data_IF_570741136898
#
_entry.id   IF_570741136898
#
_cell.length_a   1.000
_cell.length_b   1.000
_cell.length_c   1.000
_cell.angle_alpha   90.00
_cell.angle_beta   90.00
_cell.angle_gamma   90.00
#
_symmetry.space_group_name_H-M   'P 1'
#
loop_
_entity.id
_entity.type
_entity.pdbx_description
1 polymer ?
#
# COMPACT_ATOMS: atom_id res chain seq x y z
N UNK A 1 17.38 -8.11 -10.59
CA UNK A 1 16.35 -8.84 -9.64
C UNK A 1 14.78 -8.45 -9.63
N UNK A 2 14.07 -8.86 -10.08
CA UNK A 2 12.51 -8.23 -10.19
C UNK A 2 12.20 -7.80 -8.15
N UNK A 3 11.29 -7.19 -8.12
CA UNK A 3 10.83 -6.56 -6.75
C UNK A 3 9.19 -6.79 -6.78
N UNK A 4 9.37 -7.63 -5.48
CA UNK A 4 7.41 -7.41 -5.02
C UNK A 4 7.41 -5.90 -3.89
N UNK A 5 6.67 -5.36 -4.57
CA UNK A 5 6.02 -4.16 -4.27
C UNK A 5 4.61 -4.15 -3.07
N UNK A 6 4.79 -3.95 -2.64
CA UNK A 6 3.63 -3.61 -1.15
C UNK A 6 3.27 -2.46 -1.21
N UNK A 7 1.79 -1.95 -1.27
CA UNK A 7 0.99 -0.59 -0.89
C UNK A 7 1.10 -0.60 0.66
N UNK A 8 1.20 0.58 1.15
CA UNK A 8 0.75 1.19 2.41
C UNK A 8 -0.50 1.33 2.71
N UNK A 9 -1.08 2.16 2.19
CA UNK A 9 -2.55 2.10 3.10
C UNK A 9 -3.59 1.34 2.42
N UNK A 10 -4.36 0.47 2.92
CA UNK A 10 -4.94 -0.49 2.81
C UNK A 10 -4.25 -1.79 2.44
N UNK A 11 -2.87 -1.99 2.84
CA UNK A 11 -2.32 -3.38 2.39
C UNK A 11 -1.71 -3.41 4.15
N UNK A 12 -0.72 -2.70 4.56
CA UNK A 12 -0.08 -2.69 6.00
C UNK A 12 -0.75 -1.67 6.83
N UNK A 13 -0.66 -0.33 6.42
CA UNK A 13 -1.45 0.42 7.07
C UNK A 13 -2.71 0.82 6.94
N UNK A 14 -3.06 1.01 8.59
CA UNK A 14 -4.83 0.74 8.21
C UNK A 14 -5.51 2.34 8.38
N UNK A 15 -5.72 2.85 7.04
CA UNK A 15 -6.66 4.19 6.98
C UNK A 15 -7.73 4.02 7.01
N UNK A 16 -8.26 3.03 6.35
CA UNK A 16 -9.92 2.47 6.62
C UNK A 16 -10.22 3.10 7.93
N UNK A 17 -9.38 1.73 8.92
CA UNK A 17 -9.88 2.55 10.28
C UNK A 17 -9.97 3.56 10.71
N UNK A 18 -8.65 4.37 10.30
CA UNK A 18 -8.42 5.38 10.76
C UNK A 18 -9.96 6.43 10.52
N UNK A 19 -9.99 6.28 9.33
CA UNK A 19 -11.07 6.99 8.36
C UNK A 19 -12.46 6.77 9.08
N UNK A 20 -12.56 5.97 9.49
CA UNK A 20 -13.86 5.19 10.21
C UNK A 20 -13.77 5.94 11.45
N UNK A 21 -12.93 5.93 11.93
CA UNK A 21 -12.99 6.65 13.42
C UNK A 21 -13.15 8.06 13.40
N UNK A 22 -12.46 8.58 12.51
CA UNK A 22 -12.75 10.38 12.51
C UNK A 22 -13.86 10.50 12.35
N UNK A 23 -14.41 10.02 10.68
CA UNK A 23 -15.95 10.41 10.22
C UNK A 23 -17.07 10.07 10.69
N UNK A 24 -16.89 8.45 11.67
CA UNK A 24 -17.78 8.11 12.82
C UNK A 24 -19.07 7.45 11.71
N UNK A 25 -19.01 7.20 10.99
CA UNK A 25 -19.92 6.64 9.42
C UNK A 25 -19.50 4.90 9.74
N UNK A 26 -20.33 4.18 9.14
CA UNK A 26 -20.16 3.16 8.97
C UNK A 26 -19.98 2.06 6.85
N UNK A 27 -19.01 4.03 6.46
CA UNK A 27 -18.91 3.97 5.49
C UNK A 27 -17.48 2.84 4.93
N UNK A 28 -17.76 1.88 4.18
CA UNK A 28 -17.12 1.14 3.53
C UNK A 28 -15.69 1.66 3.00
N UNK A 29 -14.51 0.73 2.59
CA UNK A 29 -13.54 1.14 1.87
C UNK A 29 -14.30 2.08 0.70
N UNK A 30 -13.50 3.42 0.34
CA UNK A 30 -13.54 4.21 -0.61
C UNK A 30 -12.55 4.18 -1.43
N UNK A 31 -12.25 3.75 -3.18
CA UNK A 31 -10.97 4.42 -3.52
C UNK A 31 -10.72 5.43 -3.69
N UNK A 32 -11.96 6.49 -3.48
CA UNK A 32 -11.31 7.76 -3.26
C UNK A 32 -12.28 8.32 -2.66
N UNK A 33 -11.73 9.58 -1.67
CA UNK A 33 -12.37 10.40 -0.19
C UNK A 33 -13.15 11.35 -1.05
N UNK A 34 -14.07 11.64 -0.73
CA UNK A 34 -14.41 13.38 -0.96
C UNK A 34 -13.52 13.87 -0.46
N UNK A 35 -13.88 15.58 -0.93
CA UNK A 35 -12.82 16.68 -0.19
C UNK A 35 -13.56 17.03 0.69
N UNK A 36 -14.97 16.64 1.02
CA UNK A 36 -15.83 17.06 2.38
C UNK A 36 -14.91 16.02 3.68
N UNK A 37 -14.68 15.00 3.15
CA UNK A 37 -14.10 14.23 4.18
C UNK A 37 -12.36 14.27 4.56
N UNK A 38 -12.04 14.76 3.27
CA UNK A 38 -10.74 14.55 3.17
C UNK A 38 -10.27 16.19 4.28
N UNK A 39 -10.91 16.49 4.32
CA UNK A 39 -11.10 18.33 5.40
C UNK A 39 -11.18 17.67 6.77
N UNK A 40 -11.70 16.51 6.89
CA UNK A 40 -11.86 15.71 8.13
C UNK A 40 -10.56 15.00 8.50
N UNK A 41 -10.76 14.83 8.02
CA UNK A 41 -8.93 13.58 7.67
C UNK A 41 -7.64 14.17 7.90
N UNK A 42 -7.76 14.96 7.57
CA UNK A 42 -6.19 15.83 7.23
C UNK A 42 -6.36 16.59 8.40
N UNK A 43 -7.53 17.47 9.47
CA UNK A 43 -7.35 17.85 10.48
C UNK A 43 -5.78 16.93 11.16
N UNK A 44 -5.60 15.74 11.45
CA UNK A 44 -4.09 15.42 11.70
C UNK A 44 -3.20 15.71 10.73
N UNK A 45 -2.60 16.33 10.74
CA UNK A 45 -1.72 16.45 9.98
C UNK A 45 -0.52 15.38 9.80
N UNK A 46 -0.73 14.73 11.14
CA UNK A 46 0.60 13.75 10.89
C UNK A 46 -0.20 12.15 11.03
N UNK A 47 -1.54 11.75 10.41
CA UNK A 47 -2.00 11.12 10.12
C UNK A 47 -1.14 9.55 9.75
N UNK A 48 -0.56 9.92 8.79
CA UNK A 48 0.26 9.01 8.34
C UNK A 48 1.24 7.96 8.86
N UNK A 49 2.10 9.30 9.93
CA UNK A 49 2.49 8.29 11.09
C UNK A 49 2.44 7.92 11.85
N UNK A 50 0.65 8.01 12.53
CA UNK A 50 -0.39 7.67 13.29
C UNK A 50 -1.10 6.33 13.38
N UNK A 51 -1.03 6.19 11.85
CA UNK A 51 -1.98 5.01 11.36
C UNK A 51 -1.62 3.72 12.68
N UNK A 52 -2.48 2.88 12.33
CA UNK A 52 -1.88 1.18 12.89
C UNK A 52 -1.66 0.08 11.82
N UNK A 53 -1.00 -0.52 12.32
CA UNK A 53 -1.24 -1.89 11.55
C UNK A 53 -2.20 -2.25 11.11
N UNK A 54 -2.97 -2.79 9.83
CA UNK A 54 -3.71 -3.94 9.28
C UNK A 54 -3.46 -5.31 10.62
N UNK A 55 -4.53 -5.67 10.21
CA UNK A 55 -4.54 -7.17 11.22
C UNK A 55 -3.63 -7.96 10.84
N UNK A 56 -3.61 -8.21 9.08
CA UNK A 56 -2.57 -9.45 8.60
C UNK A 56 -1.13 -8.88 8.33
N UNK A 57 -1.32 -7.26 8.24
CA UNK A 57 0.30 -6.82 7.89
C UNK A 57 1.12 -7.83 8.25
N UNK A 58 1.28 -8.29 9.70
CA UNK A 58 2.91 -8.99 9.85
C UNK A 58 2.65 -10.05 9.62
N UNK A 59 2.15 -11.06 9.15
CA UNK A 59 1.99 -12.25 8.59
C UNK A 59 2.34 -11.92 7.27
N UNK A 60 1.55 -10.98 6.50
CA UNK A 60 1.67 -10.36 4.62
C UNK A 60 2.98 -10.47 4.63
N UNK A 61 3.52 -9.37 5.28
CA UNK A 61 4.77 -8.95 4.96
C UNK A 61 5.88 -10.40 5.50
N UNK A 62 5.80 -11.01 6.42
CA UNK A 62 6.34 -11.68 6.60
C UNK A 62 6.66 -13.05 5.39
N UNK A 63 5.02 -13.08 4.94
CA UNK A 63 5.38 -14.10 3.64
C UNK A 63 5.47 -13.82 2.56
N UNK A 64 5.88 -12.44 2.21
CA UNK A 64 5.95 -11.99 1.04
C UNK A 64 7.84 -11.78 0.95
N UNK A 65 8.56 -11.66 2.66
CA UNK A 65 9.90 -12.51 2.43
C UNK A 65 10.42 -13.32 2.40
N UNK A 66 9.43 -14.16 2.92
CA UNK A 66 10.23 -16.11 2.62
C UNK A 66 9.93 -16.13 0.82
N UNK A 67 8.79 -15.66 -0.08
CA UNK A 67 8.39 -15.61 -1.04
C UNK A 67 9.76 -15.29 -1.94
N UNK A 68 10.09 -13.90 -1.36
CA UNK A 68 11.38 -13.26 -2.23
C UNK A 68 12.38 -13.66 -2.23
N UNK A 69 12.78 -14.28 -1.23
CA UNK A 69 13.99 -15.25 -0.85
C UNK A 69 13.85 -16.29 -1.35
N UNK A 70 12.76 -17.05 -1.36
CA UNK A 70 12.69 -18.66 -2.50
C UNK A 70 12.86 -18.32 -4.24
N UNK A 71 12.56 -17.25 -4.51
CA UNK A 71 11.93 -16.18 -5.87
C UNK A 71 12.84 -15.60 -6.19
N UNK A 72 13.68 -15.17 -5.65
CA UNK A 72 14.84 -13.99 -6.09
C UNK A 72 14.34 -12.71 -6.11
N UNK A 73 13.68 -12.46 -5.61
CA UNK A 73 12.80 -10.67 -5.47
C UNK A 73 13.07 -9.83 -4.47
N UNK A 74 13.64 -9.01 -4.62
CA UNK A 74 13.32 -7.68 -3.65
C UNK A 74 12.43 -7.37 -3.02
N UNK A 75 12.45 -7.16 -1.66
CA UNK A 75 10.71 -6.37 -1.32
C UNK A 75 10.67 -5.03 -0.86
N UNK A 76 9.54 -4.64 -1.68
CA UNK A 76 9.68 -2.60 -1.39
C UNK A 76 8.33 -2.51 -1.00
N UNK A 77 8.39 -1.01 -0.13
CA UNK A 77 6.76 -0.73 -0.69
C UNK A 77 6.98 0.51 -1.58
N UNK A 78 5.86 0.46 -2.01
CA UNK A 78 5.62 1.14 -3.33
C UNK A 78 4.02 2.38 -2.77
N UNK A 79 4.21 3.25 -2.38
CA UNK A 79 3.42 4.00 -1.60
C UNK A 79 2.74 5.93 -2.76
N UNK A 80 1.76 6.11 -2.41
CA UNK A 80 1.30 7.21 -2.81
C UNK A 80 0.62 8.55 -1.79
N UNK A 81 1.22 9.92 -2.34
CA UNK A 81 0.59 10.90 -1.37
C UNK A 81 -0.64 11.35 -2.30
N UNK A 82 -1.33 11.83 -0.61
CA UNK A 82 -2.61 12.49 -1.84
C UNK A 82 -2.01 13.50 -2.46
N UNK A 83 -2.92 13.90 -3.61
CA UNK A 83 -2.93 14.53 -4.93
C UNK A 83 -3.07 16.20 -4.21
N UNK A 84 -2.14 16.87 -4.49
CA UNK A 84 -2.32 18.27 -4.30
C UNK A 84 -1.54 18.96 -2.91
N UNK A 85 -0.73 17.55 -2.08
CA UNK A 85 -0.05 17.63 -1.52
C UNK A 85 -0.70 18.38 0.07
N UNK A 86 -1.84 17.91 0.20
CA UNK A 86 -2.30 18.91 1.56
C UNK A 86 -2.18 18.81 2.77
N UNK A 87 -0.99 17.13 2.68
CA UNK A 87 -0.94 17.08 4.38
C UNK A 87 0.71 17.01 3.73
N UNK A 88 1.34 18.12 4.48
CA UNK A 88 2.58 18.22 4.54
C UNK A 88 3.72 17.36 4.57
N UNK A 89 3.52 16.44 5.70
CA UNK A 89 4.68 15.62 6.40
C UNK A 89 3.91 14.01 5.61
N UNK A 90 3.24 14.49 4.59
CA UNK A 90 2.76 12.72 3.89
C UNK A 90 4.24 12.17 3.82
N UNK A 91 5.14 12.86 2.98
CA UNK A 91 6.40 11.88 2.39
C UNK A 91 7.17 11.38 3.39
N UNK A 92 7.07 12.13 4.66
CA UNK A 92 8.08 12.13 5.99
C UNK A 92 7.78 10.77 6.95
N UNK A 93 6.06 11.25 6.80
CA UNK A 93 5.73 10.23 8.38
C UNK A 93 5.56 9.12 7.70
N UNK A 94 5.54 8.56 6.22
CA UNK A 94 5.04 7.35 5.34
C UNK A 94 6.39 6.68 5.90
N UNK A 95 7.83 7.07 5.26
CA UNK A 95 8.87 6.97 6.15
C UNK A 95 8.87 6.34 7.65
N UNK A 96 8.91 7.38 8.62
CA UNK A 96 8.95 6.82 9.82
C UNK A 96 8.18 6.31 10.08
N UNK A 97 6.75 5.78 9.39
CA UNK A 97 6.00 4.96 9.86
C UNK A 97 6.78 3.25 9.29
N UNK A 98 7.02 3.31 8.27
CA UNK A 98 7.64 1.86 8.11
C UNK A 98 9.10 1.85 8.68
N UNK A 99 9.84 2.96 9.15
CA UNK A 99 11.11 2.29 9.93
C UNK A 99 10.46 1.84 11.08
N UNK A 100 9.48 2.43 11.77
CA UNK A 100 9.23 1.84 12.65
C UNK A 100 9.11 0.57 13.02
N UNK A 101 7.94 0.14 11.81
CA UNK A 101 7.22 -0.85 12.01
C UNK A 101 8.19 -2.06 11.15
N UNK A 102 8.69 -1.86 9.98
CA UNK A 102 9.28 -2.47 8.83
C UNK A 102 11.13 -2.05 8.11
N UNK A 103 11.85 -1.96 9.39
CA UNK A 103 12.64 -1.26 9.35
C UNK A 103 13.67 -1.09 8.00
N UNK A 104 13.60 -2.68 7.73
CA UNK A 104 14.57 -3.21 6.52
C UNK A 104 14.05 -3.37 4.80
N UNK A 105 12.64 -2.71 5.27
CA UNK A 105 11.64 -2.53 3.34
C UNK A 105 12.31 -1.10 3.08
N UNK A 106 12.38 -0.65 2.06
CA UNK A 106 12.53 0.48 1.57
C UNK A 106 11.09 0.94 1.05
N UNK A 107 11.15 2.49 0.74
CA UNK A 107 9.71 2.90 1.00
C UNK A 107 10.26 3.42 -0.49
N UNK A 108 9.83 3.41 -1.37
CA UNK A 108 9.88 3.86 -3.29
C UNK A 108 8.01 5.01 -3.01
N UNK A 109 7.84 5.96 -3.39
CA UNK A 109 7.06 6.74 -4.19
C UNK A 109 6.39 6.67 -5.68
N UNK A 110 5.25 6.93 -5.42
CA UNK A 110 4.94 6.53 -7.12
C UNK A 110 5.17 8.24 -7.74
N UNK A 111 4.87 9.17 -6.97
CA UNK A 111 4.79 9.88 -6.22
C UNK A 111 3.20 9.64 -5.92
N UNK A 112 2.39 9.68 -6.66
CA UNK A 112 0.70 9.40 -7.25
C UNK A 112 0.86 8.09 -7.58
N UNK A 113 -1.03 7.58 -6.76
CA UNK A 113 -1.38 6.49 -7.22
C UNK A 113 -0.96 6.33 -8.99
N UNK A 114 -1.34 6.96 -9.45
CA UNK A 114 -1.80 6.81 -11.35
C UNK A 114 0.02 6.69 -11.50
N UNK A 115 0.92 7.18 -11.05
CA UNK A 115 2.59 7.33 -11.10
C UNK A 115 3.08 5.83 -10.86
N UNK A 116 2.38 5.24 -10.18
CA UNK A 116 2.86 3.54 -9.30
C UNK A 116 3.53 2.58 -10.94
N UNK A 117 2.97 2.81 -11.82
CA UNK A 117 2.98 2.42 -13.19
C UNK A 117 4.11 2.58 -13.90
N UNK A 118 4.73 3.53 -13.62
CA UNK A 118 5.93 3.71 -14.10
C UNK A 118 7.43 3.43 -13.31
N UNK A 119 6.70 2.70 -12.45
CA UNK A 119 7.84 2.00 -11.62
C UNK A 119 8.00 0.37 -12.28
N UNK A 120 7.08 0.23 -13.04
CA UNK A 120 6.91 -1.55 -13.44
C UNK A 120 8.00 -2.14 -14.11
N UNK A 121 9.11 -2.94 -13.93
CA UNK A 121 10.03 -3.59 -14.84
C UNK A 121 9.61 -5.32 -15.03
N UNK A 122 10.20 -6.01 -16.11
CA UNK A 122 9.49 -7.23 -16.32
C UNK A 122 9.69 -8.28 -14.89
N UNK A 123 8.41 -8.59 -14.71
CA UNK A 123 8.48 -9.68 -13.03
C UNK A 123 8.37 -9.04 -12.46
N UNK A 124 8.10 -7.85 -11.92
CA UNK A 124 7.58 -7.65 -11.22
C UNK A 124 6.29 -7.27 -10.59
N UNK A 125 5.88 -7.30 -9.24
CA UNK A 125 4.79 -7.93 -8.46
C UNK A 125 4.30 -6.41 -8.01
N UNK A 126 2.92 -6.10 -8.26
CA UNK A 126 2.54 -5.12 -7.09
C UNK A 126 1.34 -5.87 -6.08
N UNK A 127 1.38 -5.88 -4.92
CA UNK A 127 0.35 -5.82 -4.10
C UNK A 127 -0.07 -4.58 -3.96
N UNK A 128 -1.65 -4.47 -3.70
CA UNK A 128 -2.66 -3.47 -3.85
C UNK A 128 -3.50 -3.49 -3.26
N UNK A 129 -4.20 -2.01 -2.97
CA UNK A 129 -5.78 -2.73 -2.63
C UNK A 129 -6.91 -2.32 -3.82
N UNK A 130 -6.21 -1.08 -4.32
CA UNK A 130 -7.15 -0.37 -5.43
C UNK A 130 -7.11 -0.88 -6.69
N UNK A 131 -7.84 -1.09 -7.65
CA UNK A 131 -8.46 -1.70 -8.78
C UNK A 131 -8.02 -0.97 -9.62
N UNK A 132 -7.79 0.32 -10.13
CA UNK A 132 -7.44 0.73 -10.73
C UNK A 132 -5.25 1.03 -10.79
N UNK A 133 -4.70 0.99 -9.61
CA UNK A 133 -3.56 0.85 -9.88
C UNK A 133 -3.35 -0.63 -10.00
N UNK A 134 -3.86 -1.96 -10.17
CA UNK A 134 -3.57 -2.96 -10.10
C UNK A 134 -3.86 -3.44 -12.01
N UNK A 135 -4.87 -2.89 -12.54
CA UNK A 135 -5.13 -2.71 -13.96
C UNK A 135 -3.82 -1.49 -14.15
N UNK A 136 -3.64 -1.22 -14.06
CA UNK A 136 -2.45 0.09 -14.60
C UNK A 136 -1.44 -0.87 -14.60
N UNK A 137 -0.91 -1.12 -13.11
CA UNK A 137 -0.09 -2.31 -13.12
C UNK A 137 0.11 -3.16 -14.15
N UNK A 138 -0.77 -4.66 -14.30
CA UNK A 138 -0.79 -4.82 -15.32
C UNK A 138 -0.87 -4.82 -16.75
N UNK A 139 -1.46 -3.80 -17.19
CA UNK A 139 -1.21 -2.84 -18.35
C UNK A 139 0.05 -3.16 -19.29
N UNK A 140 0.94 -2.40 -17.67
CA UNK A 140 2.45 -1.91 -18.12
C UNK A 140 3.43 -3.57 -18.08
N UNK A 141 2.53 -4.98 -17.97
CA UNK A 141 3.40 -5.71 -18.18
C UNK A 141 3.69 -6.43 -17.03
N UNK A 142 2.94 -5.94 -15.76
CA UNK A 142 3.67 -6.60 -14.27
C UNK A 142 2.63 -7.28 -13.92
N UNK A 143 3.03 -8.09 -12.38
CA UNK A 143 1.95 -8.88 -11.90
C UNK A 143 1.26 -8.37 -10.83
N UNK A 144 -0.25 -8.13 -10.95
CA UNK A 144 -0.88 -7.32 -10.14
C UNK A 144 -1.75 -8.20 -8.93
N UNK A 145 -1.74 -7.69 -8.14
CA UNK A 145 -2.51 -8.77 -6.89
C UNK A 145 -3.56 -7.61 -6.03
N UNK A 146 -4.63 -7.66 -6.32
CA UNK A 146 -5.83 -6.90 -5.81
C UNK A 146 -5.71 -7.77 -4.36
N UNK A 147 -5.03 -6.83 -3.17
CA UNK A 147 -5.72 -7.37 -1.70
C UNK A 147 -6.33 -6.52 -0.32
N UNK A 148 -7.73 -7.58 -0.57
CA UNK A 148 -8.59 -6.63 0.06
C UNK A 148 -9.05 -7.00 1.77
N UNK A 149 -7.65 -7.31 2.32
CA UNK A 149 -7.76 -7.75 3.86
C UNK A 149 -7.67 -9.54 3.80
N UNK A 150 -8.21 -10.20 2.82
CA UNK A 150 -8.23 -11.51 2.89
C UNK A 150 -6.27 -12.47 2.09
N UNK A 151 -5.62 -12.28 3.65
CA UNK A 151 -4.52 -13.29 3.57
C UNK A 151 -4.34 -14.23 2.74
N UNK A 152 -5.03 -15.10 2.49
CA UNK A 152 -5.17 -16.69 2.12
C UNK A 152 -5.32 -16.56 0.49
N UNK A 153 -5.94 -15.77 -0.02
CA UNK A 153 -6.26 -15.23 -1.04
C UNK A 153 -5.08 -14.91 -1.85
N UNK A 154 -4.52 -13.42 -1.19
CA UNK A 154 -3.06 -13.06 -1.67
C UNK A 154 -1.88 -14.01 -1.83
N UNK A 155 -2.35 -14.28 -1.15
CA UNK A 155 -0.96 -15.98 -0.65
C UNK A 155 -1.23 -16.58 -1.87
N UNK A 156 -2.29 -16.90 -1.96
CA UNK A 156 -2.79 -18.18 -3.63
C UNK A 156 -2.45 -17.40 -4.64
N UNK A 157 -2.87 -16.19 -4.99
CA UNK A 157 -2.25 -15.51 -6.29
C UNK A 157 -1.06 -15.56 -6.67
N UNK A 158 -0.20 -14.93 -5.09
CA UNK A 158 1.38 -15.21 -5.31
C UNK A 158 1.77 -16.64 -5.70
N UNK A 159 1.52 -17.61 -5.29
CA UNK A 159 1.47 -19.10 -5.60
C UNK A 159 1.63 -19.31 -6.90
N UNK A 160 0.63 -18.64 -7.48
CA UNK A 160 0.75 -18.54 -9.15
C UNK A 160 1.35 -18.24 -10.02
N UNK A 161 1.66 -17.73 -10.13
CA UNK A 161 2.79 -16.28 -10.75
C UNK A 161 3.97 -17.20 -11.03
N UNK A 162 4.29 -18.34 -10.47
CA UNK A 162 5.42 -18.84 -10.65
C UNK A 162 5.69 -20.38 -11.46
#
# INVERSE_FOLDING_TARGET
MPILYLDMDGVVADFNAYARKVLKNSHNKKDRWPESEWVKLRENSRLYRDLDKTPEADDLVKYCRNYANQHGYEVRFLTAIPRKNDIVFAFYDKVIWAQKYFPDIPVMFGPYSHDKQAHVSPGDILIDDRTSNIEEWRAMGGYGILHKGNLDKTIESLEKII
#
